data_IF_373019085813
#
_entry.id   IF_373019085813
#
_cell.length_a   1.000
_cell.length_b   1.000
_cell.length_c   1.000
_cell.angle_alpha   90.00
_cell.angle_beta   90.00
_cell.angle_gamma   90.00
#
_symmetry.space_group_name_H-M   'P 1'
#
loop_
_entity.id
_entity.type
_entity.pdbx_description
1 polymer ?
#
# COMPACT_ATOMS: atom_id res chain seq x y z
N UNK A 1 3.68 -0.87 -3.72
CA UNK A 1 4.26 -1.07 -5.12
C UNK A 1 2.95 -0.49 -6.38
N UNK A 2 2.73 0.85 -7.12
CA UNK A 2 1.37 0.93 -8.43
C UNK A 2 0.44 0.97 -7.47
N UNK A 3 -0.36 1.58 -6.16
CA UNK A 3 -1.13 2.04 -5.58
C UNK A 3 -1.92 0.67 -4.05
N UNK A 4 -0.98 -0.22 -4.90
CA UNK A 4 -1.21 -1.39 -3.59
C UNK A 4 -0.41 -1.93 -2.70
N UNK A 5 -0.95 -2.00 -1.49
CA UNK A 5 -0.24 -2.50 -0.12
C UNK A 5 0.74 -3.94 -0.58
N UNK A 6 1.70 -3.89 -0.31
CA UNK A 6 2.33 -5.56 0.13
C UNK A 6 1.86 -6.36 0.29
N UNK A 7 0.82 -6.49 1.42
CA UNK A 7 -0.34 -7.34 2.13
C UNK A 7 -1.26 -7.36 0.67
N UNK A 8 -1.64 -7.01 0.10
CA UNK A 8 -2.77 -6.67 -1.07
C UNK A 8 -2.07 -7.79 -1.92
N UNK A 9 -1.05 -7.27 -2.38
CA UNK A 9 -0.11 -8.34 -3.73
C UNK A 9 0.84 -9.18 -3.32
N UNK A 10 0.68 -9.75 -2.33
CA UNK A 10 1.84 -11.19 -2.05
C UNK A 10 1.35 -11.14 -0.34
N UNK A 11 0.03 -11.40 -0.10
CA UNK A 11 -0.48 -11.98 1.50
C UNK A 11 0.22 -13.21 1.84
N UNK A 12 0.62 -14.08 1.58
CA UNK A 12 1.26 -15.22 2.22
C UNK A 12 2.75 -14.80 2.12
N UNK A 13 3.41 -13.77 1.29
CA UNK A 13 4.68 -13.12 1.63
C UNK A 13 4.56 -12.55 3.12
N UNK A 14 3.71 -11.35 2.91
CA UNK A 14 3.44 -10.69 3.99
C UNK A 14 3.32 -11.33 5.64
N UNK A 15 2.51 -12.29 5.41
CA UNK A 15 2.42 -13.50 6.84
C UNK A 15 3.50 -14.30 7.34
N UNK A 16 4.46 -14.42 6.69
CA UNK A 16 5.73 -15.08 6.85
C UNK A 16 6.65 -13.78 7.78
N UNK A 17 6.78 -12.58 7.34
CA UNK A 17 7.72 -12.21 7.82
C UNK A 17 6.52 -11.65 9.35
N UNK A 18 7.96 -11.45 10.00
CA UNK A 18 7.69 -11.36 11.51
C UNK A 18 6.47 -9.71 11.95
N UNK A 19 5.29 -9.68 12.54
CA UNK A 19 5.15 -8.25 12.63
C UNK A 19 6.29 -6.82 13.10
N UNK A 20 6.88 -7.52 13.84
CA UNK A 20 8.01 -6.50 14.26
C UNK A 20 8.42 -5.98 13.23
N UNK A 21 9.23 -6.69 12.40
CA UNK A 21 9.88 -6.02 10.98
C UNK A 21 8.85 -5.94 10.01
N UNK A 22 7.81 -6.32 9.79
CA UNK A 22 6.49 -5.36 9.15
C UNK A 22 6.39 -3.87 9.64
N UNK A 23 6.52 -3.62 10.61
CA UNK A 23 5.80 -2.21 11.28
C UNK A 23 7.30 -1.37 11.43
N UNK A 24 8.48 -1.86 11.88
CA UNK A 24 9.71 -1.02 11.77
C UNK A 24 10.62 -0.68 10.60
N UNK A 25 10.75 -1.62 9.70
CA UNK A 25 11.71 -1.41 8.54
C UNK A 25 11.33 -0.61 7.14
N UNK A 26 11.83 0.11 7.13
CA UNK A 26 12.02 0.96 5.76
C UNK A 26 11.94 0.43 4.36
N UNK A 27 11.19 0.64 3.68
CA UNK A 27 11.94 0.22 2.43
C UNK A 27 13.06 0.29 2.27
N UNK A 28 13.55 1.54 2.19
CA UNK A 28 15.21 1.55 2.39
C UNK A 28 16.13 0.96 2.95
N UNK A 29 15.82 0.42 4.24
CA UNK A 29 16.67 -0.70 4.72
C UNK A 29 16.33 -1.77 4.71
N UNK A 30 15.33 -2.45 3.88
CA UNK A 30 15.00 -3.63 3.29
C UNK A 30 15.62 -3.61 2.14
N UNK A 31 15.94 -3.10 1.11
CA UNK A 31 16.72 -2.59 -0.27
C UNK A 31 18.22 -2.90 -0.26
N UNK A 32 19.02 -2.34 1.20
CA UNK A 32 20.29 -2.08 1.24
C UNK A 32 20.44 -4.07 2.05
N UNK A 33 21.41 -4.32 1.16
CA UNK A 33 21.95 -5.46 1.42
C UNK A 33 20.80 -6.81 0.80
N UNK A 34 19.61 -6.39 0.27
CA UNK A 34 18.71 -7.91 0.46
C UNK A 34 17.97 -7.77 1.72
N UNK A 35 17.89 -7.53 2.62
CA UNK A 35 17.91 -8.14 4.03
C UNK A 35 16.20 -8.73 3.78
N UNK A 36 15.39 -7.96 3.23
CA UNK A 36 13.80 -8.30 2.64
C UNK A 36 14.32 -9.90 2.63
N UNK A 37 15.09 -10.42 1.69
CA UNK A 37 14.67 -11.67 1.19
C UNK A 37 15.03 -12.61 3.08
N UNK A 38 16.02 -12.11 3.93
CA UNK A 38 16.27 -12.95 5.29
C UNK A 38 15.32 -12.78 6.01
N UNK A 39 14.68 -11.74 5.68
CA UNK A 39 13.48 -11.60 6.53
C UNK A 39 11.85 -12.37 5.87
N UNK A 40 12.09 -12.59 4.78
CA UNK A 40 10.94 -14.31 4.69
C UNK A 40 11.73 -15.30 5.06
N UNK A 41 13.03 -15.70 4.76
CA UNK A 41 13.68 -16.82 5.33
C UNK A 41 13.36 -17.15 6.65
N UNK A 42 13.71 -16.06 7.71
CA UNK A 42 13.43 -16.46 9.24
C UNK A 42 12.09 -16.69 9.32
N UNK A 43 10.90 -16.16 8.68
CA UNK A 43 9.87 -16.48 9.10
C UNK A 43 8.99 -17.78 8.68
N UNK A 44 9.89 -19.15 8.53
CA UNK A 44 9.56 -20.26 8.27
C UNK A 44 9.32 -20.65 7.30
N UNK A 45 9.94 -20.10 5.85
CA UNK A 45 9.44 -20.48 4.67
C UNK A 45 8.63 -20.20 3.63
N UNK A 46 8.39 -20.18 2.37
CA UNK A 46 7.04 -20.33 1.68
C UNK A 46 6.16 -21.44 1.44
N UNK A 47 5.18 -21.50 1.87
CA UNK A 47 4.24 -22.30 0.40
C UNK A 47 4.50 -21.91 -0.89
N UNK A 48 4.20 -23.43 -1.95
CA UNK A 48 3.92 -23.11 -3.23
C UNK A 48 3.33 -21.85 -3.95
N UNK A 49 2.16 -21.61 -2.97
CA UNK A 49 1.29 -20.20 -3.51
C UNK A 49 2.25 -19.02 -2.85
N UNK A 50 2.86 -19.26 -1.93
CA UNK A 50 3.42 -17.85 -1.25
C UNK A 50 4.90 -17.77 -2.25
N UNK A 51 5.45 -18.63 -2.47
CA UNK A 51 6.60 -18.58 -3.69
C UNK A 51 6.47 -17.74 -4.92
N UNK A 52 5.27 -17.92 -5.62
CA UNK A 52 4.38 -17.49 -6.92
C UNK A 52 4.22 -16.00 -6.17
N UNK A 53 3.73 -15.78 -5.32
CA UNK A 53 3.52 -14.23 -4.82
C UNK A 53 4.79 -13.29 -4.68
N UNK A 54 6.17 -14.35 -4.17
CA UNK A 54 7.59 -13.87 -3.76
C UNK A 54 8.27 -13.21 -5.36
N UNK A 55 7.74 -14.27 -6.46
CA UNK A 55 8.14 -13.79 -7.63
C UNK A 55 7.64 -12.77 -8.24
N UNK A 56 6.43 -12.29 -8.38
CA UNK A 56 6.01 -11.33 -8.93
C UNK A 56 6.13 -9.84 -8.01
N UNK A 57 6.15 -10.31 -6.76
CA UNK A 57 6.72 -9.10 -6.09
C UNK A 57 8.40 -8.87 -5.89
N UNK A 58 8.71 -9.84 -6.67
CA UNK A 58 10.22 -9.70 -7.06
C UNK A 58 10.57 -8.93 -8.28
N UNK A 59 9.52 -9.54 -9.14
CA UNK A 59 9.52 -8.79 -10.81
C UNK A 59 9.24 -6.79 -10.63
N UNK A 60 8.16 -7.05 -9.77
CA UNK A 60 8.04 -5.24 -8.70
C UNK A 60 8.70 -4.50 -8.18
N UNK A 61 9.98 -5.12 -7.60
CA UNK A 61 10.66 -4.37 -6.80
C UNK A 61 11.97 -4.33 -8.07
N UNK A 62 12.15 -5.20 -8.33
CA UNK A 62 13.52 -5.12 -9.53
C UNK A 62 13.59 -4.04 -10.16
N UNK A 63 12.76 -3.60 -10.94
CA UNK A 63 12.53 -2.36 -11.54
C UNK A 63 12.46 -1.19 -10.38
N UNK A 64 12.16 -1.11 -9.37
CA UNK A 64 12.05 -0.04 -8.30
C UNK A 64 13.79 0.89 -8.20
N UNK A 65 13.71 1.86 -8.46
CA UNK A 65 14.98 2.62 -8.13
C UNK A 65 14.40 3.57 -6.45
N UNK A 66 14.87 3.53 -5.29
CA UNK A 66 14.49 4.71 -4.62
C UNK A 66 15.44 5.95 -5.17
N UNK A 67 14.62 7.39 -4.71
CA UNK A 67 15.68 8.24 -5.21
C UNK A 67 15.12 9.53 -3.99
N UNK A 68 15.44 10.20 -3.64
CA UNK A 68 15.45 11.27 -2.67
C UNK A 68 14.57 12.30 -2.78
N UNK A 69 13.80 12.04 -3.75
CA UNK A 69 12.24 12.69 -3.59
C UNK A 69 11.13 12.62 -2.41
N UNK A 70 10.62 13.57 -1.88
CA UNK A 70 9.53 13.15 -0.74
C UNK A 70 8.50 12.64 -1.20
N UNK A 71 7.62 11.61 -0.56
CA UNK A 71 6.59 10.98 -1.15
C UNK A 71 5.66 12.29 -1.57
N UNK A 72 4.70 11.61 -2.83
CA UNK A 72 3.61 12.93 -3.34
C UNK A 72 2.48 12.13 -2.88
N UNK A 73 1.53 12.88 -1.97
CA UNK A 73 0.44 12.45 -1.91
C UNK A 73 -0.68 12.99 -2.90
N UNK A 74 -1.72 11.82 -3.71
CA UNK A 74 -2.27 12.01 -5.23
C UNK A 74 -3.60 11.87 -4.19
N UNK A 75 -4.58 12.72 -4.30
CA UNK A 75 -5.68 12.87 -3.82
C UNK A 75 -6.44 12.44 -5.28
N UNK A 76 -6.81 11.12 -5.47
CA UNK A 76 -7.46 10.26 -6.38
C UNK A 76 -8.93 10.71 -6.61
N UNK A 77 -9.71 10.90 -5.69
CA UNK A 77 -10.82 11.39 -5.61
C UNK A 77 -11.33 12.96 -6.12
N UNK A 78 -10.66 13.41 -6.90
CA UNK A 78 -10.77 14.70 -7.47
C UNK A 78 -9.74 14.78 -8.52
N UNK A 79 -10.09 15.60 -9.69
CA UNK A 79 -9.44 15.71 -10.81
C UNK A 79 -7.74 16.50 -10.89
N UNK A 80 -8.10 17.39 -9.69
CA UNK A 80 -6.77 18.08 -9.68
C UNK A 80 -5.54 16.97 -8.49
N UNK A 81 -5.97 16.10 -8.17
CA UNK A 81 -4.75 14.98 -7.44
C UNK A 81 -4.54 15.65 -5.98
N UNK A 82 -5.21 17.58 -5.75
CA UNK A 82 -4.70 17.71 -4.94
C UNK A 82 -5.67 17.32 -3.51
N UNK A 83 -5.63 17.29 -2.15
CA UNK A 83 -6.57 16.84 -1.16
C UNK A 83 -6.87 18.66 -0.76
N UNK A 84 -8.33 18.72 -1.19
CA UNK A 84 -8.67 19.69 -0.51
C UNK A 84 -10.09 18.85 1.00
N UNK A 85 -10.73 19.71 1.77
CA UNK A 85 -11.35 18.97 2.63
C UNK A 85 -13.08 19.15 1.90
N UNK A 86 -13.18 20.09 0.65
CA UNK A 86 -14.30 20.22 0.12
C UNK A 86 -14.27 19.12 -0.57
N UNK A 87 -13.22 18.50 -1.35
CA UNK A 87 -13.23 17.15 -2.16
C UNK A 87 -13.48 16.05 -1.90
N UNK A 88 -12.90 15.70 -0.27
CA UNK A 88 -13.33 14.78 0.78
C UNK A 88 -14.63 14.56 1.34
N UNK A 89 -15.28 16.27 1.52
CA UNK A 89 -16.62 16.14 1.90
C UNK A 89 -17.48 15.32 0.43
N UNK A 90 -17.36 16.04 -0.60
CA UNK A 90 -17.67 15.55 -1.85
C UNK A 90 -17.90 14.19 -2.16
N UNK A 91 -16.53 13.17 -1.97
CA UNK A 91 -16.21 11.90 -1.82
C UNK A 91 -17.19 11.14 -0.74
N UNK A 92 -17.29 11.59 0.36
CA UNK A 92 -17.72 11.27 1.06
C UNK A 92 -18.97 10.87 1.29
N UNK A 93 -19.96 11.47 0.36
CA UNK A 93 -21.23 11.72 0.41
C UNK A 93 -21.39 11.67 -1.41
N UNK A 94 -21.06 10.80 -2.10
CA UNK A 94 -20.98 10.21 -2.90
C UNK A 94 -21.99 9.10 -3.14
N UNK A 95 -23.01 9.43 -3.81
CA UNK A 95 -24.22 8.38 -3.41
C UNK A 95 -25.62 8.37 -2.75
N UNK A 96 -25.04 9.59 -2.16
CA UNK A 96 -26.00 10.05 -0.73
C UNK A 96 -27.27 10.45 -1.42
N UNK A 97 -28.27 9.80 -0.72
CA UNK A 97 -29.79 10.37 -0.77
C UNK A 97 -29.91 11.97 -0.11
N UNK A 98 -30.70 12.85 -0.50
CA UNK A 98 -30.86 14.34 -0.46
C UNK A 98 -32.04 13.92 0.29
N UNK A 99 -32.72 14.13 1.66
CA UNK A 99 -33.14 14.35 2.70
C UNK A 99 -33.92 15.68 2.22
N UNK A 100 -35.46 15.89 2.14
CA UNK A 100 -36.56 17.01 2.29
C UNK A 100 -35.98 17.84 3.45
N UNK A 101 -35.66 19.34 3.30
CA UNK A 101 -35.85 20.08 4.64
C UNK A 101 -37.28 19.38 5.74
N UNK A 102 -36.43 19.51 6.94
CA UNK A 102 -38.09 18.75 7.46
C UNK A 102 -39.30 19.94 7.75
N UNK A 103 -38.26 21.45 8.01
CA UNK A 103 -39.38 22.47 8.06
C UNK A 103 -39.25 23.30 6.10
N UNK A 104 -40.49 23.69 5.43
CA UNK A 104 -40.30 25.00 4.64
C UNK A 104 -40.28 26.16 4.74
N UNK A 105 -38.94 26.72 4.82
CA UNK A 105 -39.22 28.13 5.03
C UNK A 105 -40.34 28.95 4.16
#
# INVERSE_FOLDING_TARGET
MHGYSIESLAPLVFTVVAPRIRKTRTISEAFENETWLDDIRRGGGLSWLGILEFLRLWDCIMGFELNDQEDRHIWTLDASGCYLSKSAYRAYFNGAITFEPWRRL
#
